data_IF_461438879674
#
_entry.id   IF_461438879674
#
_cell.length_a   1.000
_cell.length_b   1.000
_cell.length_c   1.000
_cell.angle_alpha   90.00
_cell.angle_beta   90.00
_cell.angle_gamma   90.00
#
_symmetry.space_group_name_H-M   'P 1'
#
loop_
_entity.id
_entity.type
_entity.pdbx_description
1 polymer ?
#
# COMPACT_ATOMS: atom_id res chain seq x y z
N UNK A 1 -10.90 33.72 -12.13
CA UNK A 1 -10.78 32.46 -11.61
C UNK A 1 -9.61 32.67 -10.63
N UNK A 2 -9.60 32.49 -9.60
CA UNK A 2 -8.32 32.70 -8.82
C UNK A 2 -7.94 31.80 -8.21
N UNK A 3 -6.36 31.59 -8.90
CA UNK A 3 -5.79 30.18 -9.09
C UNK A 3 -5.61 30.63 -7.28
N UNK A 4 -5.53 29.19 -6.86
CA UNK A 4 -5.21 29.23 -4.78
C UNK A 4 -3.57 28.93 -5.62
N UNK A 5 -2.62 29.94 -5.16
CA UNK A 5 -1.03 30.46 -4.87
C UNK A 5 -0.87 29.50 -3.70
N UNK A 6 -1.56 29.18 -2.94
CA UNK A 6 -0.94 28.64 -1.24
C UNK A 6 0.22 27.41 -1.70
N UNK A 7 1.16 28.18 -0.82
CA UNK A 7 2.12 26.14 -1.13
C UNK A 7 1.52 25.24 -0.61
N UNK A 8 1.61 24.35 -1.12
CA UNK A 8 1.01 23.00 -0.84
C UNK A 8 2.06 22.51 0.20
N UNK A 9 1.73 22.34 1.43
CA UNK A 9 2.39 21.66 2.88
C UNK A 9 2.93 19.90 2.08
N UNK A 10 4.14 20.16 2.42
CA UNK A 10 4.58 18.83 2.27
C UNK A 10 4.57 17.81 3.06
N UNK A 11 4.35 16.66 2.91
CA UNK A 11 3.87 15.46 3.60
C UNK A 11 4.48 15.29 5.18
N UNK A 12 5.47 15.80 4.97
CA UNK A 12 6.19 15.73 6.43
C UNK A 12 5.78 17.27 7.30
N UNK A 13 5.20 18.64 6.39
CA UNK A 13 4.40 19.47 7.36
C UNK A 13 3.35 18.94 7.86
N UNK A 14 2.77 18.24 7.13
CA UNK A 14 1.56 17.70 7.50
C UNK A 14 1.50 16.88 8.91
N UNK A 15 2.31 15.32 8.88
CA UNK A 15 3.16 14.28 9.73
C UNK A 15 3.11 15.67 10.63
N UNK A 16 4.03 16.60 11.34
CA UNK A 16 4.89 17.45 11.75
C UNK A 16 3.30 18.26 12.53
N UNK A 17 2.46 18.81 11.39
CA UNK A 17 1.17 19.38 12.08
C UNK A 17 0.02 18.67 12.73
N UNK A 18 0.37 17.12 12.63
CA UNK A 18 -0.84 16.12 12.77
C UNK A 18 -0.03 15.71 14.18
N UNK A 19 1.33 15.79 14.47
CA UNK A 19 1.95 15.71 16.12
C UNK A 19 2.21 13.65 15.81
N UNK A 20 2.57 13.65 14.20
CA UNK A 20 2.96 12.33 14.11
C UNK A 20 4.66 11.93 13.72
N UNK A 21 4.96 11.63 14.23
CA UNK A 21 6.46 11.05 14.54
C UNK A 21 6.79 10.18 13.40
N UNK A 22 6.79 10.07 12.19
CA UNK A 22 7.52 8.94 11.34
C UNK A 22 8.99 8.59 11.71
N UNK A 23 8.76 7.22 11.48
CA UNK A 23 10.44 6.78 12.25
C UNK A 23 10.66 5.76 11.27
N UNK A 24 12.01 5.61 11.25
CA UNK A 24 12.49 4.69 9.70
C UNK A 24 11.92 3.17 9.80
N UNK A 25 11.90 3.00 11.44
CA UNK A 25 11.73 1.43 11.84
C UNK A 25 10.07 1.38 11.08
N UNK A 26 9.12 2.48 11.21
CA UNK A 26 7.88 2.43 11.47
C UNK A 26 8.13 2.42 9.90
N UNK A 27 8.40 2.72 8.66
CA UNK A 27 8.58 2.81 7.61
C UNK A 27 9.01 1.47 7.37
N UNK A 28 9.85 0.85 8.04
CA UNK A 28 9.89 -0.12 7.09
C UNK A 28 9.27 -1.65 7.74
N UNK A 29 8.51 -1.31 9.24
CA UNK A 29 6.97 -2.52 8.88
C UNK A 29 6.10 -2.06 7.77
N UNK A 30 5.76 -1.16 7.64
CA UNK A 30 4.67 -0.70 6.86
C UNK A 30 5.31 -1.10 5.68
N UNK A 31 6.35 -1.17 4.80
CA UNK A 31 6.77 -1.57 3.72
C UNK A 31 6.97 -3.73 3.77
N UNK A 32 7.24 -3.83 5.00
CA UNK A 32 6.99 -5.40 5.34
C UNK A 32 5.51 -5.45 5.37
N UNK A 33 4.51 -5.26 5.69
CA UNK A 33 2.94 -5.61 5.80
C UNK A 33 2.76 -5.01 4.38
N UNK A 34 3.41 -3.68 3.80
CA UNK A 34 2.73 -4.33 2.45
C UNK A 34 3.25 -5.36 1.16
N UNK A 35 4.40 -5.79 1.34
CA UNK A 35 4.89 -6.91 0.81
C UNK A 35 4.82 -8.17 1.03
N UNK A 36 4.15 -8.26 2.34
CA UNK A 36 3.08 -9.52 2.89
C UNK A 36 1.80 -9.79 2.18
N UNK A 37 1.17 -8.54 2.27
CA UNK A 37 0.07 -8.54 1.87
C UNK A 37 -0.04 -8.28 -0.08
N UNK A 38 1.06 -7.99 -0.51
CA UNK A 38 1.34 -8.73 -1.99
C UNK A 38 1.49 -9.94 -2.06
N UNK A 39 2.26 -10.64 -1.38
CA UNK A 39 2.39 -12.32 -1.97
C UNK A 39 1.30 -12.90 -1.35
N UNK A 40 0.38 -12.75 -0.26
CA UNK A 40 -0.73 -13.51 -0.21
C UNK A 40 -2.08 -13.22 -1.32
N UNK A 41 -1.90 -11.77 -1.68
CA UNK A 41 -2.61 -11.84 -2.80
C UNK A 41 -1.97 -12.66 -4.23
N UNK A 42 -1.28 -12.84 -4.95
CA UNK A 42 -0.51 -13.82 -5.59
C UNK A 42 -0.58 -15.14 -4.90
N UNK A 43 -0.64 -15.58 -4.04
CA UNK A 43 -1.02 -17.02 -3.57
C UNK A 43 -2.34 -17.11 -3.42
N UNK A 44 -3.61 -16.31 -3.36
CA UNK A 44 -4.74 -16.28 -3.24
C UNK A 44 -5.16 -16.46 -5.33
N UNK A 45 -4.50 -15.53 -5.88
CA UNK A 45 -4.65 -15.52 -6.94
C UNK A 45 -4.09 -16.77 -7.84
N UNK A 46 -3.17 -17.43 -7.56
CA UNK A 46 -2.40 -18.47 -7.74
C UNK A 46 -3.36 -19.72 -7.94
N UNK A 47 -3.59 -19.66 -6.16
CA UNK A 47 -4.87 -20.99 -6.11
C UNK A 47 -6.03 -20.62 -6.46
N UNK A 48 -6.70 -19.53 -6.81
CA UNK A 48 -7.87 -19.56 -7.68
C UNK A 48 -7.31 -20.24 -9.22
N UNK A 49 -6.38 -19.80 -9.61
CA UNK A 49 -6.37 -20.28 -11.24
C UNK A 49 -5.87 -21.87 -11.53
N UNK A 50 -4.91 -22.56 -10.12
CA UNK A 50 -5.02 -23.99 -10.11
C UNK A 50 -6.44 -24.26 -9.92
N UNK A 51 -7.33 -24.04 -9.79
CA UNK A 51 -8.62 -24.63 -8.84
C UNK A 51 -9.32 -24.77 -10.23
N UNK A 52 -8.87 -23.55 -11.41
CA UNK A 52 -9.85 -23.30 -12.26
C UNK A 52 -9.15 -24.50 -13.44
N UNK A 53 -8.50 -24.47 -13.63
CA UNK A 53 -7.61 -25.72 -14.65
C UNK A 53 -8.03 -26.79 -14.37
N UNK A 54 -8.50 -27.40 -13.07
CA UNK A 54 -8.93 -29.22 -12.46
C UNK A 54 -10.17 -28.99 -12.84
N UNK A 55 -11.22 -27.88 -13.13
CA UNK A 55 -12.77 -27.46 -12.87
C UNK A 55 -12.52 -28.28 -14.50
N UNK A 56 -11.98 -27.33 -15.75
CA UNK A 56 -11.83 -27.80 -16.98
C UNK A 56 -12.01 -29.11 -17.70
N UNK A 57 -13.63 -29.40 -18.20
CA UNK A 57 -13.55 -30.54 -18.93
C UNK A 57 -12.36 -30.49 -19.96
N UNK A 58 -11.87 -32.15 -20.29
CA UNK A 58 -11.21 -32.21 -21.48
C UNK A 58 -11.80 -31.97 -22.43
#
# INVERSE_FOLDING_TARGET
MEQDTRPKLSVEDIHARMGLAVTDEGKARARQRRRKAERARDDEGRAAFLAGLRSRPA
#
